data_IF_833609249495
#
_entry.id   IF_833609249495
#
_cell.length_a   1.000
_cell.length_b   1.000
_cell.length_c   1.000
_cell.angle_alpha   90.00
_cell.angle_beta   90.00
_cell.angle_gamma   90.00
#
_symmetry.space_group_name_H-M   'P 1'
#
loop_
_entity.id
_entity.type
_entity.pdbx_description
1 polymer ?
#
# COMPACT_ATOMS: atom_id res chain seq x y z
N UNK A 1 48.41 51.62 29.34
CA UNK A 1 47.45 51.09 28.35
C UNK A 1 47.44 49.66 28.31
N UNK A 2 46.28 49.42 27.70
CA UNK A 2 45.95 47.52 27.88
C UNK A 2 46.50 46.85 26.27
N UNK A 3 47.00 46.33 26.52
CA UNK A 3 47.63 45.69 25.21
C UNK A 3 47.00 45.15 24.43
N UNK A 4 46.79 45.63 23.25
CA UNK A 4 45.55 44.80 21.97
C UNK A 4 45.80 43.44 21.80
N UNK A 5 47.01 43.40 21.44
CA UNK A 5 47.38 41.81 21.28
C UNK A 5 46.64 40.77 22.34
N UNK A 6 46.51 41.35 23.89
CA UNK A 6 46.24 40.46 24.63
C UNK A 6 44.69 40.46 24.70
N UNK A 7 44.13 41.64 24.34
CA UNK A 7 42.80 42.26 23.95
C UNK A 7 42.03 40.87 22.80
N UNK A 8 42.83 40.57 21.83
CA UNK A 8 42.59 40.14 20.81
C UNK A 8 43.22 38.44 21.23
N UNK A 9 43.73 38.26 21.67
CA UNK A 9 43.56 36.51 22.38
C UNK A 9 42.77 36.25 23.13
N UNK A 10 41.91 37.08 23.88
CA UNK A 10 41.42 36.87 24.93
C UNK A 10 40.16 36.54 24.24
N UNK A 11 39.53 37.80 23.30
CA UNK A 11 38.30 37.83 22.57
C UNK A 11 37.83 36.32 21.60
N UNK A 12 39.19 36.23 21.29
CA UNK A 12 39.36 34.84 20.09
C UNK A 12 39.17 33.33 21.05
N UNK A 13 39.78 33.47 22.02
CA UNK A 13 39.69 32.21 22.71
C UNK A 13 38.33 31.84 23.42
N UNK A 14 37.18 32.89 24.02
CA UNK A 14 36.18 33.69 24.03
C UNK A 14 35.04 32.93 22.97
N UNK A 15 35.30 33.41 21.95
CA UNK A 15 34.93 33.10 20.86
C UNK A 15 34.93 31.50 20.29
N UNK A 16 35.61 30.71 20.58
CA UNK A 16 36.50 29.52 20.40
C UNK A 16 34.84 28.42 21.54
N UNK A 17 35.10 28.81 22.54
CA UNK A 17 34.07 28.57 23.53
C UNK A 17 33.29 28.62 23.36
N UNK A 18 32.36 29.48 22.91
CA UNK A 18 31.17 30.21 22.79
C UNK A 18 30.45 29.32 21.29
N UNK A 19 31.45 29.21 20.25
CA UNK A 19 31.09 28.11 19.19
C UNK A 19 30.94 26.41 19.75
N UNK A 20 32.13 26.02 20.60
CA UNK A 20 32.26 24.83 20.85
C UNK A 20 30.89 24.52 21.50
N UNK A 21 30.41 25.51 22.36
CA UNK A 21 28.73 24.87 23.60
C UNK A 21 27.88 25.44 22.47
N UNK A 22 27.87 26.14 21.40
CA UNK A 22 27.25 25.73 20.74
C UNK A 22 26.86 24.69 19.24
N UNK A 23 27.98 24.49 19.02
CA UNK A 23 28.31 23.44 18.59
C UNK A 23 27.54 22.00 19.11
N UNK A 24 27.62 21.82 20.42
CA UNK A 24 27.43 21.03 21.36
C UNK A 24 25.92 20.55 21.46
N UNK A 25 25.33 21.84 21.28
CA UNK A 25 23.64 22.22 21.70
C UNK A 25 23.14 21.51 20.19
N UNK A 26 23.36 21.94 19.37
CA UNK A 26 22.71 20.99 18.16
C UNK A 26 23.02 19.24 17.82
N UNK A 27 23.63 18.46 18.68
CA UNK A 27 23.60 17.76 18.96
C UNK A 27 22.56 16.46 19.45
N UNK A 28 21.64 17.46 20.08
CA UNK A 28 20.33 17.08 20.75
C UNK A 28 19.03 17.28 20.06
N UNK A 29 19.29 16.99 18.65
CA UNK A 29 18.33 16.41 18.00
C UNK A 29 17.42 15.68 18.45
N UNK A 30 15.63 16.32 19.22
CA UNK A 30 14.58 15.13 19.72
C UNK A 30 14.36 14.58 18.32
N UNK A 31 14.70 13.48 18.22
CA UNK A 31 13.71 12.03 16.89
C UNK A 31 12.40 12.81 17.15
N UNK A 32 12.17 12.56 18.75
CA UNK A 32 11.04 12.18 18.84
C UNK A 32 9.57 13.46 18.02
N UNK A 33 10.18 14.48 17.87
CA UNK A 33 9.38 15.64 17.57
C UNK A 33 8.80 15.53 15.80
N UNK A 34 9.03 14.34 15.29
CA UNK A 34 8.93 14.26 13.64
C UNK A 34 7.96 12.98 14.08
N UNK A 35 7.97 12.45 14.93
CA UNK A 35 6.82 10.87 15.08
C UNK A 35 5.03 11.31 15.10
N UNK A 36 4.87 12.35 14.33
CA UNK A 36 3.51 13.00 14.49
C UNK A 36 2.76 11.63 13.61
N UNK A 37 2.77 10.55 14.69
CA UNK A 37 1.54 9.52 14.07
C UNK A 37 -0.13 10.53 14.15
N UNK A 38 -0.26 10.23 12.72
CA UNK A 38 -1.71 11.20 12.66
C UNK A 38 -2.77 10.51 13.26
N UNK A 39 -3.26 11.77 14.25
CA UNK A 39 -4.71 10.92 15.06
C UNK A 39 -5.71 10.52 14.36
N UNK A 40 -5.54 10.61 13.23
CA UNK A 40 -7.03 9.69 12.41
C UNK A 40 -6.64 8.03 11.60
N UNK A 41 -5.07 7.62 11.92
CA UNK A 41 -4.11 6.77 11.58
C UNK A 41 -4.23 6.03 12.59
N UNK A 42 -5.24 4.58 13.20
CA UNK A 42 -4.88 3.49 13.84
C UNK A 42 -3.70 2.93 13.29
N UNK A 43 -2.01 2.64 14.23
CA UNK A 43 -1.60 2.20 13.97
C UNK A 43 -2.29 0.62 13.65
N UNK A 44 -0.69 -0.01 12.42
CA UNK A 44 -1.00 -1.63 12.38
C UNK A 44 -1.71 -2.55 13.82
N UNK A 45 -0.14 -2.11 14.49
CA UNK A 45 -0.37 -2.92 15.86
C UNK A 45 -1.62 -2.71 16.73
N UNK A 46 -2.21 -1.51 16.56
CA UNK A 46 -3.57 -1.42 17.71
C UNK A 46 -4.59 -1.97 16.74
N UNK A 47 -4.74 -1.94 15.38
CA UNK A 47 -5.43 -3.01 14.24
C UNK A 47 -5.94 -4.01 14.95
N UNK A 48 -4.96 -5.10 15.33
CA UNK A 48 -4.66 -6.18 15.46
C UNK A 48 -4.52 -7.02 16.80
N UNK A 49 -4.81 -6.04 17.98
CA UNK A 49 -4.93 -6.25 18.88
C UNK A 49 -6.22 -6.71 19.29
N UNK A 50 -7.51 -6.90 18.38
CA UNK A 50 -8.81 -7.13 19.13
C UNK A 50 -9.24 -8.02 17.74
N UNK A 51 -9.92 -8.87 17.69
CA UNK A 51 -10.49 -9.86 16.88
C UNK A 51 -11.23 -8.71 15.74
N UNK A 52 -12.14 -7.68 16.05
CA UNK A 52 -12.71 -6.56 15.55
C UNK A 52 -12.18 -5.80 14.65
N UNK A 53 -10.52 -5.84 14.41
CA UNK A 53 -9.91 -5.28 13.62
C UNK A 53 -9.52 -6.28 12.38
N UNK A 54 -9.61 -7.41 12.58
CA UNK A 54 -8.95 -8.42 11.26
C UNK A 54 -10.35 -7.88 10.58
N UNK A 55 -12.01 -8.48 11.58
CA UNK A 55 -12.93 -7.92 10.24
C UNK A 55 -13.07 -7.19 9.93
N UNK A 56 -12.87 -5.67 10.10
CA UNK A 56 -12.55 -4.66 9.40
C UNK A 56 -11.68 -4.82 8.44
N UNK A 57 -10.45 -5.75 8.48
CA UNK A 57 -9.23 -5.52 7.64
C UNK A 57 -9.64 -6.57 6.29
N UNK A 58 -10.73 -7.74 6.85
CA UNK A 58 -11.18 -8.47 5.92
C UNK A 58 -12.40 -8.19 4.94
N UNK A 59 -13.42 -7.00 5.52
CA UNK A 59 -13.66 -6.47 5.17
C UNK A 59 -12.95 -5.13 4.22
N UNK A 60 -11.74 -4.77 4.12
CA UNK A 60 -11.13 -3.77 3.45
C UNK A 60 -10.77 -4.77 2.38
N UNK A 61 -10.08 -5.76 2.30
CA UNK A 61 -10.28 -6.78 1.13
C UNK A 61 -11.48 -6.66 0.17
N UNK A 62 -12.39 -7.14 0.21
CA UNK A 62 -13.44 -6.84 -0.62
C UNK A 62 -13.87 -5.57 -0.89
N UNK A 63 -13.95 -4.18 0.10
CA UNK A 63 -13.87 -2.84 -0.77
C UNK A 63 -12.99 -2.85 -1.89
N UNK A 64 -11.94 -3.20 -1.79
CA UNK A 64 -10.62 -2.67 -2.46
C UNK A 64 -10.82 -3.91 -3.76
N UNK A 65 -11.34 -4.85 -3.60
CA UNK A 65 -12.09 -5.88 -4.68
C UNK A 65 -13.31 -5.12 -5.84
N UNK A 66 -14.39 -4.37 -4.82
CA UNK A 66 -15.14 -3.56 -5.16
C UNK A 66 -14.86 -1.97 -5.93
N UNK A 67 -13.48 -1.97 -6.09
CA UNK A 67 -13.35 -0.73 -6.64
C UNK A 67 -12.96 -0.58 -8.37
N UNK A 68 -13.75 0.39 -8.58
CA UNK A 68 -13.93 0.53 -10.38
C UNK A 68 -12.48 0.02 -10.88
N UNK A 69 -11.14 0.20 -10.52
CA UNK A 69 -9.61 -0.17 -11.15
C UNK A 69 -9.68 -2.08 -11.17
N UNK A 70 -11.24 -2.87 -10.42
CA UNK A 70 -10.90 -3.83 -10.02
C UNK A 70 -12.16 -4.66 -10.51
N UNK A 71 -13.34 -5.17 -9.81
CA UNK A 71 -14.29 -5.89 -10.56
C UNK A 71 -15.70 -5.53 -10.21
N UNK A 72 -15.61 -4.16 -9.63
CA UNK A 72 -16.73 -3.63 -9.77
C UNK A 72 -16.90 -2.75 -11.33
N UNK A 73 -15.74 -2.60 -12.39
CA UNK A 73 -15.86 -2.73 -13.55
C UNK A 73 -14.94 -3.33 -14.36
N UNK A 74 -13.64 -2.54 -13.99
CA UNK A 74 -12.59 -3.35 -15.18
C UNK A 74 -12.52 -5.16 -15.56
N UNK A 75 -12.33 -5.52 -14.38
CA UNK A 75 -12.25 -7.09 -14.23
C UNK A 75 -13.35 -7.52 -14.78
N UNK A 76 -14.94 -7.14 -15.20
CA UNK A 76 -15.82 -7.37 -15.20
C UNK A 76 -16.56 -6.88 -16.83
N UNK A 77 -17.34 -5.96 -16.75
CA UNK A 77 -17.77 -5.69 -17.47
C UNK A 77 -16.99 -4.46 -18.46
N UNK A 78 -16.35 -3.80 -18.22
CA UNK A 78 -14.97 -2.85 -18.68
C UNK A 78 -13.76 -3.06 -19.89
N UNK A 79 -12.85 -3.45 -18.91
CA UNK A 79 -11.45 -3.93 -19.77
C UNK A 79 -11.86 -5.11 -20.09
N UNK A 80 -12.26 -6.33 -19.37
CA UNK A 80 -12.10 -7.55 -19.70
C UNK A 80 -13.48 -8.30 -20.38
N UNK A 81 -14.34 -7.31 -20.52
CA UNK A 81 -15.32 -7.40 -21.67
C UNK A 81 -15.06 -7.08 -22.65
N UNK A 82 -14.59 -5.79 -22.86
CA UNK A 82 -14.15 -5.28 -24.12
C UNK A 82 -12.99 -6.49 -25.04
N UNK A 83 -11.66 -6.76 -24.21
CA UNK A 83 -11.22 -7.44 -24.73
C UNK A 83 -11.58 -8.88 -25.11
N UNK A 84 -12.39 -9.62 -24.69
CA UNK A 84 -13.83 -10.59 -24.98
C UNK A 84 -14.16 -10.24 -26.30
N UNK A 85 -14.61 -8.62 -26.31
CA UNK A 85 -15.40 -8.30 -27.28
C UNK A 85 -16.48 -9.01 -27.87
N UNK A 86 -17.36 -8.66 -26.18
CA UNK A 86 -18.61 -8.79 -25.91
C UNK A 86 -19.80 -7.49 -26.66
N UNK A 87 -18.68 -6.80 -26.85
CA UNK A 87 -19.36 -5.42 -27.17
C UNK A 87 -19.30 -4.68 -28.72
N UNK A 88 -20.61 -4.20 -29.39
CA UNK A 88 -19.84 -3.67 -30.97
C UNK A 88 -18.85 -2.69 -30.66
N UNK A 89 -17.91 -2.51 -31.16
CA UNK A 89 -16.83 -1.59 -31.12
C UNK A 89 -17.27 -0.05 -31.41
N UNK A 90 -17.75 0.33 -32.23
CA UNK A 90 -18.72 1.45 -32.74
C UNK A 90 -19.34 2.25 -31.41
N UNK A 91 -19.81 1.27 -30.64
CA UNK A 91 -20.80 1.68 -29.20
C UNK A 91 -19.70 2.62 -27.96
N UNK A 92 -18.29 1.55 -27.90
CA UNK A 92 -17.17 2.09 -26.91
C UNK A 92 -16.60 3.61 -27.06
N UNK A 93 -16.33 4.00 -26.38
CA UNK A 93 -15.39 5.41 -26.19
C UNK A 93 -14.26 5.41 -26.94
N UNK A 94 -13.67 6.25 -27.21
CA UNK A 94 -12.69 6.20 -27.28
C UNK A 94 -11.49 5.51 -27.05
N UNK A 95 -11.18 5.18 -25.71
CA UNK A 95 -10.15 4.36 -24.66
C UNK A 95 -10.89 2.95 -25.04
N UNK A 96 -12.17 2.67 -24.73
CA UNK A 96 -12.46 1.00 -24.86
C UNK A 96 -12.59 1.13 -26.06
N UNK A 97 -12.54 1.54 -27.36
CA UNK A 97 -12.32 1.37 -28.34
C UNK A 97 -10.86 1.07 -29.00
N UNK A 98 -9.70 1.81 -28.20
CA UNK A 98 -8.36 1.37 -28.08
C UNK A 98 -8.02 -0.23 -27.71
N UNK A 99 -8.62 -0.40 -26.17
CA UNK A 99 -8.55 -1.86 -25.48
C UNK A 99 -8.76 -2.66 -26.64
N UNK A 100 -10.25 -2.60 -26.93
CA UNK A 100 -10.62 -3.62 -28.17
C UNK A 100 -10.06 -4.09 -29.55
N UNK A 101 -9.40 -2.87 -29.86
CA UNK A 101 -7.88 -2.81 -30.97
C UNK A 101 -6.65 -3.29 -30.03
N UNK A 102 -6.73 -3.81 -29.31
CA UNK A 102 -5.65 -4.39 -28.43
C UNK A 102 -4.12 -3.14 -28.12
N UNK A 103 -4.59 -1.98 -28.41
CA UNK A 103 -3.57 -0.86 -28.47
C UNK A 103 -2.73 -0.40 -26.67
N UNK A 104 -2.29 -1.59 -26.38
CA UNK A 104 -2.12 -1.93 -24.89
C UNK A 104 -1.13 -0.83 -24.30
N UNK A 105 0.00 -0.19 -25.45
CA UNK A 105 0.51 0.53 -25.12
C UNK A 105 0.12 2.26 -25.07
N UNK A 106 -0.84 2.29 -25.63
CA UNK A 106 -1.50 3.96 -25.97
C UNK A 106 -1.88 4.46 -24.18
N UNK A 107 -1.51 5.63 -24.64
CA UNK A 107 -1.53 6.49 -23.24
C UNK A 107 -2.76 6.14 -22.63
N UNK A 108 -4.11 5.75 -23.24
CA UNK A 108 -5.33 6.17 -22.47
C UNK A 108 -5.11 4.96 -22.20
N UNK A 109 -4.72 3.76 -22.47
CA UNK A 109 -5.53 1.84 -21.71
C UNK A 109 -3.94 1.89 -20.37
N UNK A 110 -2.64 2.24 -21.08
CA UNK A 110 -1.33 1.84 -19.70
C UNK A 110 -2.48 2.23 -18.23
N UNK A 111 -3.44 3.75 -18.30
CA UNK A 111 -3.48 3.89 -16.59
C UNK A 111 -5.08 2.23 -16.34
N UNK A 112 -5.16 1.73 -17.34
CA UNK A 112 -6.36 0.86 -16.80
C UNK A 112 -5.91 0.13 -16.32
N UNK A 113 -4.56 -0.38 -17.52
CA UNK A 113 -3.64 -1.69 -17.50
C UNK A 113 -2.77 -1.62 -15.88
N UNK A 114 -1.89 -0.24 -15.64
CA UNK A 114 -1.40 -0.10 -14.14
C UNK A 114 -2.44 0.14 -13.17
N UNK A 115 -4.00 0.11 -13.08
CA UNK A 115 -4.86 0.36 -12.04
C UNK A 115 -5.28 -1.01 -11.96
N UNK A 116 -5.17 -1.80 -12.73
CA UNK A 116 -5.56 -3.28 -12.57
C UNK A 116 -4.71 -3.65 -11.54
N UNK A 117 -3.09 -3.54 -12.63
CA UNK A 117 -2.17 -4.37 -11.71
C UNK A 117 -1.82 -3.90 -10.28
N UNK A 118 -1.31 -2.83 -10.25
CA UNK A 118 -1.42 -2.30 -8.83
C UNK A 118 -2.20 -2.47 -7.86
N UNK A 119 -4.04 -2.50 -8.20
CA UNK A 119 -5.09 -2.47 -6.92
C UNK A 119 -4.79 -4.49 -6.84
N UNK A 120 -4.53 -4.80 -7.58
CA UNK A 120 -4.38 -6.42 -7.48
C UNK A 120 -3.37 -7.01 -6.45
N UNK A 121 -2.50 -6.81 -6.73
CA UNK A 121 -0.49 -6.19 -6.11
C UNK A 121 -1.23 -5.87 -4.42
N UNK A 122 -2.16 -4.72 -4.55
CA UNK A 122 -2.23 -4.06 -3.61
C UNK A 122 -3.12 -5.15 -2.25
N UNK A 123 -4.48 -5.67 -2.89
CA UNK A 123 -4.84 -6.63 -2.30
C UNK A 123 -4.21 -7.79 -1.76
N UNK A 124 -3.80 -8.12 -2.61
CA UNK A 124 -2.14 -9.33 -2.22
C UNK A 124 -1.61 -9.24 -1.05
N UNK A 125 -1.23 -7.96 -1.06
CA UNK A 125 -0.13 -7.19 0.40
C UNK A 125 -1.48 -7.18 1.37
N UNK A 126 -2.18 -6.73 1.17
CA UNK A 126 -3.46 -6.56 2.44
C UNK A 126 -3.55 -7.89 3.19
N UNK A 127 -3.81 -8.56 1.50
CA UNK A 127 -4.02 -10.42 2.61
C UNK A 127 -2.93 -11.22 3.25
N UNK A 128 -2.12 -10.60 2.53
CA UNK A 128 -0.41 -11.47 3.27
C UNK A 128 -0.49 -10.80 4.64
N UNK A 129 -0.51 -9.45 4.91
CA UNK A 129 -0.79 -8.60 6.32
C UNK A 129 -1.86 -9.05 7.43
N UNK A 130 -2.40 -9.83 6.46
CA UNK A 130 -3.62 -10.49 7.36
C UNK A 130 -3.07 -11.52 8.30
N UNK A 131 -2.99 -12.66 7.12
CA UNK A 131 -2.29 -13.95 7.30
C UNK A 131 -1.01 -14.08 8.52
N UNK A 132 -0.39 -12.94 7.88
CA UNK A 132 1.08 -12.83 8.94
C UNK A 132 0.50 -12.62 10.16
N UNK A 133 -0.68 -11.54 10.95
CA UNK A 133 -1.34 -11.21 11.78
C UNK A 133 -2.08 -12.66 12.73
N UNK A 134 -2.75 -13.21 11.65
CA UNK A 134 -4.15 -13.49 12.36
C UNK A 134 -3.11 -15.11 12.22
N UNK A 135 -1.92 -15.44 12.11
CA UNK A 135 -1.32 -16.37 12.87
C UNK A 135 -0.91 -16.51 13.85
N UNK A 136 -0.16 -15.37 14.41
CA UNK A 136 0.78 -14.64 15.62
C UNK A 136 -0.79 -14.80 16.49
N UNK A 137 -2.07 -14.00 16.04
CA UNK A 137 -2.79 -13.76 16.95
C UNK A 137 -3.11 -15.34 17.81
N UNK A 138 -3.46 -14.90 19.51
CA UNK A 138 -4.19 -15.59 20.69
C UNK A 138 -5.83 -15.67 20.00
N UNK A 139 -6.37 -17.18 20.04
CA UNK A 139 -7.75 -17.58 19.72
C UNK A 139 -8.50 -16.41 20.88
N UNK A 140 -8.25 -15.98 21.72
CA UNK A 140 -8.92 -15.30 22.83
C UNK A 140 -9.12 -13.63 22.33
N UNK A 141 -8.68 -13.37 21.47
CA UNK A 141 -8.95 -12.09 20.76
C UNK A 141 -9.83 -12.19 20.09
N UNK A 142 -10.70 -13.35 19.89
CA UNK A 142 -11.72 -13.40 18.72
C UNK A 142 -12.92 -13.45 19.39
N UNK A 143 -14.20 -13.16 18.90
CA UNK A 143 -15.44 -13.15 20.04
C UNK A 143 -15.98 -15.09 19.74
N UNK A 144 -15.60 -15.95 18.38
CA UNK A 144 -15.90 -17.02 18.60
C UNK A 144 -14.53 -17.97 18.94
N UNK A 145 -13.41 -17.42 19.09
CA UNK A 145 -12.31 -17.76 19.20
C UNK A 145 -11.84 -18.66 18.11
N UNK A 146 -11.12 -19.83 18.18
CA UNK A 146 -10.30 -20.80 16.64
C UNK A 146 -11.51 -20.68 15.61
N UNK A 147 -12.51 -20.95 15.94
CA UNK A 147 -13.39 -20.89 14.83
C UNK A 147 -13.08 -20.04 13.66
N UNK A 148 -13.67 -18.79 14.18
CA UNK A 148 -13.52 -17.17 13.99
C UNK A 148 -12.06 -16.83 13.07
N UNK A 149 -10.62 -17.40 13.99
CA UNK A 149 -9.58 -16.90 13.29
C UNK A 149 -9.42 -17.48 12.51
N UNK A 150 -9.37 -19.35 12.30
CA UNK A 150 -9.32 -19.83 11.33
C UNK A 150 -10.17 -19.26 9.84
N UNK A 151 -11.40 -18.84 10.57
CA UNK A 151 -12.05 -18.45 8.91
C UNK A 151 -11.59 -17.23 8.17
N UNK A 152 -10.97 -16.10 9.10
CA UNK A 152 -10.39 -14.87 8.99
C UNK A 152 -9.38 -14.74 7.96
N UNK A 153 -8.38 -16.45 8.42
CA UNK A 153 -7.55 -16.38 7.57
C UNK A 153 -7.63 -17.47 6.28
N UNK A 154 -8.94 -18.10 6.03
CA UNK A 154 -9.47 -19.21 5.22
C UNK A 154 -9.62 -17.84 4.12
N UNK A 155 -10.49 -17.17 4.54
CA UNK A 155 -11.03 -16.18 3.55
C UNK A 155 -9.48 -15.09 2.99
N UNK A 156 -8.75 -14.29 3.50
CA UNK A 156 -7.33 -14.16 3.06
C UNK A 156 -6.77 -14.87 2.09
N UNK A 157 -6.74 -16.02 2.03
CA UNK A 157 -5.87 -17.01 2.11
C UNK A 157 -6.58 -17.51 0.13
N UNK A 158 -8.37 -17.19 0.40
CA UNK A 158 -9.32 -17.56 -0.56
C UNK A 158 -9.00 -16.09 -1.71
N UNK A 159 -8.77 -14.94 -1.32
CA UNK A 159 -8.62 -13.41 -1.53
C UNK A 159 -7.58 -13.48 -2.39
N UNK A 160 -6.20 -14.09 -1.83
CA UNK A 160 -5.27 -13.92 -2.43
C UNK A 160 -5.06 -15.30 -3.38
N UNK A 161 -5.81 -16.06 -3.41
CA UNK A 161 -5.24 -17.09 -4.86
C UNK A 161 -6.33 -17.25 -5.60
N UNK A 162 -7.40 -16.17 -5.69
CA UNK A 162 -8.54 -15.93 -6.61
C UNK A 162 -7.40 -14.58 -7.31
N UNK A 163 -6.98 -13.49 -6.69
CA UNK A 163 -6.55 -12.74 -7.39
C UNK A 163 -5.21 -12.86 -7.97
N UNK A 164 -4.15 -14.04 -7.39
CA UNK A 164 -3.32 -14.55 -7.98
C UNK A 164 -3.59 -14.92 -9.37
N UNK A 165 -4.97 -16.14 -9.49
CA UNK A 165 -5.26 -16.70 -10.43
C UNK A 165 -5.60 -15.82 -11.77
N UNK A 166 -5.88 -14.40 -11.55
CA UNK A 166 -6.24 -13.39 -12.42
C UNK A 166 -5.01 -13.05 -12.87
N UNK A 167 -4.49 -12.63 -12.08
CA UNK A 167 -2.91 -12.19 -12.14
C UNK A 167 -2.19 -12.92 -13.52
N UNK A 168 -2.52 -14.09 -13.33
CA UNK A 168 -1.92 -14.82 -14.27
C UNK A 168 -2.68 -15.25 -15.03
N UNK A 169 -3.58 -15.50 -15.21
CA UNK A 169 -4.60 -15.71 -16.79
C UNK A 169 -4.47 -13.98 -17.37
N UNK A 170 -3.86 -12.88 -17.10
CA UNK A 170 -4.03 -11.84 -17.75
C UNK A 170 -2.74 -11.16 -17.84
N UNK A 171 -1.51 -11.37 -17.34
CA UNK A 171 -0.15 -10.64 -17.17
C UNK A 171 0.57 -12.43 -17.61
N UNK A 172 0.29 -13.63 -17.53
CA UNK A 172 1.16 -14.11 -18.00
C UNK A 172 1.41 -14.41 -19.66
N UNK A 173 2.54 -15.04 -20.11
CA UNK A 173 2.41 -15.42 -21.36
C UNK A 173 1.94 -16.61 -21.93
N UNK A 174 1.94 -16.59 -22.96
CA UNK A 174 0.14 -17.77 -23.50
C UNK A 174 1.42 -19.21 -23.14
N UNK A 175 1.02 -19.90 -22.57
CA UNK A 175 1.77 -21.09 -22.99
C UNK A 175 1.77 -21.48 -24.36
N UNK A 176 3.20 -21.89 -25.14
CA UNK A 176 3.57 -21.91 -26.16
C UNK A 176 2.70 -23.20 -26.46
N UNK A 177 2.28 -23.61 -27.60
CA UNK A 177 1.49 -24.70 -28.10
C UNK A 177 2.27 -25.11 -28.77
N UNK A 178 2.92 -26.31 -28.88
CA UNK A 178 4.01 -27.35 -29.41
C UNK A 178 3.32 -27.75 -30.63
#
# INVERSE_FOLDING_TARGET
MLDSNRIKFVIMKTIRYIMGFFLFFTLTSCNDWFEVSPETQVSSDDLYEKGNGFRMQVNGLYKSLGSSSLYAQELTWGFLDVLGQYYVRQNLDNTYQQVNDRQYENANVLPIIDGIWSGMYKVIADCNNIIEHVDKASNSIFELGEPERLKIRGEALAVRAFVHFDLLRLFAPAPAVN
#
